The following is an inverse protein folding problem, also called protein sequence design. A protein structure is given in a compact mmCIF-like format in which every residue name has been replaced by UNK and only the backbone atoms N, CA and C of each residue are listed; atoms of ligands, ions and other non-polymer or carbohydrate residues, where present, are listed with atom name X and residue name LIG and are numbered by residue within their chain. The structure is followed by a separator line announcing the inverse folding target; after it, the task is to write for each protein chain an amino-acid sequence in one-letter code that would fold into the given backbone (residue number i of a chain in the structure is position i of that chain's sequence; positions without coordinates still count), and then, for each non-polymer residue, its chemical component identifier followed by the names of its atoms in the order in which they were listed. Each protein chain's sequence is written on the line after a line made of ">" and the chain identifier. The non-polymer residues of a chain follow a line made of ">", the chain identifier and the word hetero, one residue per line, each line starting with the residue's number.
data_IF_865876968429
#
_entry.id   IF_865876968429
#
_cell.length_a   1.000
_cell.length_b   1.000
_cell.length_c   1.000
_cell.angle_alpha   90.00
_cell.angle_beta   90.00
_cell.angle_gamma   90.00
#
_symmetry.space_group_name_H-M   'P 1'
#
loop_
_entity.id
_entity.type
_entity.pdbx_description
1 polymer ?
#
# COMPACT_ATOMS: atom_id res chain seq x y z
N UNK A 1 6.37 4.24 19.86
CA UNK A 1 7.42 3.27 19.93
C UNK A 1 8.56 3.43 18.86
N UNK A 2 9.72 3.31 18.28
CA UNK A 2 10.63 3.55 17.09
C UNK A 2 10.33 2.53 16.11
N UNK A 3 9.70 2.57 15.08
CA UNK A 3 9.09 1.87 13.98
C UNK A 3 7.78 1.60 13.68
N UNK A 4 6.90 1.97 15.09
CA UNK A 4 5.50 1.86 15.16
C UNK A 4 4.90 2.38 14.01
N UNK A 5 5.52 3.92 13.83
CA UNK A 5 5.08 4.48 12.01
C UNK A 5 6.02 4.06 11.12
N UNK A 6 5.40 4.32 9.81
CA UNK A 6 6.06 4.16 8.27
C UNK A 6 6.13 5.58 7.86
N UNK A 7 6.90 6.26 6.80
CA UNK A 7 6.75 6.68 5.97
C UNK A 7 6.67 5.73 4.59
N UNK A 8 5.48 5.60 4.02
CA UNK A 8 5.89 4.78 2.30
C UNK A 8 6.02 6.01 1.29
N UNK A 9 6.49 5.11 0.07
CA UNK A 9 6.71 6.46 -1.04
C UNK A 9 6.02 5.44 -2.16
N UNK A 10 4.69 5.86 -2.97
CA UNK A 10 4.20 5.68 -3.97
C UNK A 10 4.36 6.38 -4.83
N UNK A 11 4.86 5.89 -6.52
CA UNK A 11 4.56 7.15 -7.53
C UNK A 11 3.14 6.81 -8.09
N UNK A 12 3.01 8.04 -8.53
CA UNK A 12 1.77 8.18 -9.49
C UNK A 12 1.69 8.58 -11.00
N UNK A 13 1.14 8.15 -11.90
CA UNK A 13 1.53 9.15 -13.29
C UNK A 13 0.40 10.18 -13.55
N UNK A 14 -0.64 11.07 -12.08
CA UNK A 14 -1.63 11.81 -12.45
C UNK A 14 -1.83 12.76 -11.02
N UNK A 15 -1.88 13.70 -11.48
CA UNK A 15 -2.69 14.49 -10.20
C UNK A 15 -4.07 13.89 -9.78
N UNK A 16 -4.86 13.13 -11.16
CA UNK A 16 -6.15 12.81 -10.51
C UNK A 16 -5.76 11.11 -9.64
N UNK A 17 -5.26 10.36 -10.36
CA UNK A 17 -4.53 8.92 -9.34
C UNK A 17 -4.01 9.46 -7.92
N UNK A 18 -3.22 10.40 -8.17
CA UNK A 18 -2.83 11.05 -6.63
C UNK A 18 -3.57 11.25 -5.59
N UNK A 19 -4.69 12.56 -6.31
CA UNK A 19 -5.40 12.68 -5.26
C UNK A 19 -6.63 11.44 -4.76
N UNK A 20 -7.04 10.45 -5.58
CA UNK A 20 -7.85 9.48 -5.66
C UNK A 20 -7.74 8.61 -4.50
N UNK A 21 -6.32 8.40 -4.67
CA UNK A 21 -5.73 7.07 -3.72
C UNK A 21 -5.44 7.99 -2.42
N UNK A 22 -5.07 9.32 -2.67
CA UNK A 22 -4.29 9.66 -1.49
C UNK A 22 -5.89 10.36 -0.45
N UNK A 23 -7.09 10.32 -0.89
CA UNK A 23 -8.09 10.74 -0.39
C UNK A 23 -8.76 9.57 0.23
N UNK A 24 -8.57 8.26 -0.53
CA UNK A 24 -9.16 6.37 -0.01
C UNK A 24 -7.84 6.27 0.90
N UNK A 25 -6.76 6.59 1.39
CA UNK A 25 -6.00 6.21 1.84
C UNK A 25 -6.92 6.98 3.20
N UNK A 26 -6.52 7.99 3.38
CA UNK A 26 -6.72 8.61 4.87
C UNK A 26 -8.37 8.68 5.34
N UNK A 27 -9.43 8.38 4.00
CA UNK A 27 -10.96 8.15 4.73
C UNK A 27 -11.30 6.57 4.95
N UNK A 28 -10.24 5.81 4.18
CA UNK A 28 -10.02 4.44 4.99
C UNK A 28 -9.27 4.23 5.96
N UNK A 29 -9.09 5.03 6.36
CA UNK A 29 -8.05 5.31 7.76
C UNK A 29 -6.67 3.90 7.58
N UNK A 30 -6.18 3.87 6.42
CA UNK A 30 -4.89 3.01 5.66
C UNK A 30 -3.49 4.45 6.06
N UNK A 31 -3.70 5.66 6.17
CA UNK A 31 -2.98 6.46 6.59
C UNK A 31 -3.60 7.61 7.60
N UNK A 32 -2.77 8.09 7.91
CA UNK A 32 -2.90 9.28 8.68
C UNK A 32 -3.33 10.78 7.82
N UNK A 33 -2.00 10.80 6.80
CA UNK A 33 -1.53 11.82 5.97
C UNK A 33 -0.54 11.36 4.68
N UNK A 34 -1.52 12.13 3.29
CA UNK A 34 -0.16 11.92 2.24
C UNK A 34 -0.03 13.01 1.81
N UNK A 35 1.21 13.31 1.36
CA UNK A 35 1.81 14.79 0.85
C UNK A 35 1.49 14.01 -0.60
N UNK A 36 1.17 15.32 -1.53
CA UNK A 36 1.44 14.42 -2.95
C UNK A 36 2.48 15.73 -3.86
N UNK A 37 3.84 15.20 -3.70
CA UNK A 37 4.86 15.95 -4.56
C UNK A 37 4.90 16.21 -5.94
N UNK A 38 4.34 16.98 -6.55
CA UNK A 38 4.23 17.26 -8.31
C UNK A 38 5.62 17.09 -8.76
N UNK A 39 5.51 16.75 -9.96
CA UNK A 39 6.99 17.13 -10.78
C UNK A 39 7.73 15.77 -10.83
N UNK A 40 7.68 14.99 -10.39
CA UNK A 40 8.77 13.87 -10.41
C UNK A 40 8.89 13.33 -12.02
N UNK A 41 10.21 13.11 -12.00
CA UNK A 41 10.43 11.94 -13.27
C UNK A 41 11.35 11.08 -12.69
N UNK A 42 11.02 9.54 -13.21
CA UNK A 42 11.07 8.66 -12.69
C UNK A 42 11.89 8.18 -14.17
N UNK A 43 13.40 7.52 -14.24
CA UNK A 43 13.88 7.18 -15.19
C UNK A 43 14.27 5.42 -14.73
N UNK A 44 14.24 4.73 -15.40
CA UNK A 44 14.31 3.11 -15.04
C UNK A 44 14.56 2.48 -16.61
N UNK A 45 14.82 1.39 -16.39
CA UNK A 45 15.22 0.33 -17.48
C UNK A 45 13.98 -0.10 -18.15
N UNK A 46 13.09 -0.61 -19.47
CA UNK A 46 12.19 -0.98 -19.45
C UNK A 46 12.33 -1.74 -20.89
N UNK A 47 12.45 -3.07 -20.97
CA UNK A 47 12.00 -4.03 -22.52
C UNK A 47 13.40 -3.65 -22.92
N UNK A 48 14.60 -3.30 -22.09
CA UNK A 48 16.19 -3.00 -22.62
C UNK A 48 16.21 -1.51 -22.70
N UNK A 49 15.30 -0.78 -22.84
CA UNK A 49 15.33 0.73 -23.23
C UNK A 49 15.33 1.49 -22.12
N UNK A 50 16.04 2.40 -21.93
CA UNK A 50 16.21 3.86 -20.94
C UNK A 50 14.43 4.65 -20.77
N UNK A 51 13.61 4.48 -20.14
CA UNK A 51 12.61 5.57 -20.35
C UNK A 51 12.42 6.29 -19.04
N UNK A 52 11.65 7.33 -19.42
CA UNK A 52 11.83 8.48 -18.14
C UNK A 52 10.33 8.80 -18.49
N UNK A 53 9.37 8.89 -17.23
CA UNK A 53 7.93 9.03 -17.33
C UNK A 53 7.79 10.19 -16.42
N UNK A 54 6.97 11.28 -16.47
CA UNK A 54 6.55 12.43 -15.54
C UNK A 54 5.53 11.75 -14.62
N UNK A 55 5.56 11.93 -13.16
CA UNK A 55 5.13 11.27 -12.53
C UNK A 55 4.79 12.05 -10.84
N UNK A 56 4.00 12.05 -9.79
CA UNK A 56 4.03 11.96 -8.62
C UNK A 56 3.98 11.45 -7.51
N UNK A 57 4.60 11.59 -6.69
CA UNK A 57 5.37 11.44 -5.32
C UNK A 57 4.06 10.98 -4.42
N UNK A 58 3.48 10.24 -4.27
CA UNK A 58 3.17 10.42 -2.90
C UNK A 58 3.82 9.93 -1.50
N UNK A 59 3.92 10.56 -0.20
CA UNK A 59 4.52 10.11 0.69
C UNK A 59 3.19 10.27 2.12
N UNK A 60 2.96 9.18 2.03
CA UNK A 60 2.24 8.56 2.97
C UNK A 60 2.78 7.90 4.29
N UNK A 61 2.22 8.59 5.61
CA UNK A 61 2.04 7.99 7.03
C UNK A 61 1.31 8.12 7.63
N UNK A 62 1.72 6.10 8.22
CA UNK A 62 0.90 5.40 8.16
C UNK A 62 1.42 4.55 9.28
N UNK A 63 1.02 3.44 10.01
CA UNK A 63 0.97 2.81 11.23
C UNK A 63 1.64 1.83 10.51
N UNK A 64 3.10 0.98 10.94
CA UNK A 64 3.74 0.23 10.70
C UNK A 64 3.15 -1.59 9.74
N UNK A 65 2.39 -1.61 11.05
CA UNK A 65 1.58 -2.77 11.09
C UNK A 65 0.28 -2.69 9.41
N UNK A 66 0.35 -1.74 9.28
CA UNK A 66 -1.31 -1.35 8.48
C UNK A 66 -0.33 -0.95 6.90
N UNK A 67 1.07 -0.89 6.83
CA UNK A 67 1.92 -0.93 5.42
C UNK A 67 0.72 -1.95 4.40
N UNK A 68 0.73 -3.55 4.78
CA UNK A 68 0.43 -4.39 3.57
C UNK A 68 -1.11 -4.34 3.52
N UNK A 69 -1.96 -3.95 4.34
CA UNK A 69 -3.37 -3.40 3.19
C UNK A 69 -3.52 -1.67 2.97
N UNK A 70 -2.62 -1.08 3.18
CA UNK A 70 -2.52 0.04 2.71
C UNK A 70 -1.50 0.03 0.67
N UNK A 71 -0.86 -1.38 1.10
CA UNK A 71 -0.02 -1.81 -0.13
C UNK A 71 -1.32 -2.27 -1.21
N UNK A 72 -1.99 -2.99 -0.33
CA UNK A 72 -3.41 -3.52 -1.54
C UNK A 72 -4.61 -3.07 -1.90
N UNK A 73 -4.51 -1.72 -1.20
CA UNK A 73 -5.30 -0.85 -1.69
C UNK A 73 -4.95 0.14 -2.77
N UNK A 74 -3.63 0.30 -2.71
CA UNK A 74 -3.22 0.98 -3.44
C UNK A 74 -2.82 0.59 -4.50
N UNK A 75 -2.48 -0.93 -4.74
CA UNK A 75 -2.00 -1.95 -5.91
C UNK A 75 -3.80 -2.12 -6.81
N UNK A 76 -5.24 -2.14 -6.34
CA UNK A 76 -6.48 -2.08 -6.59
C UNK A 76 -6.97 -0.67 -7.11
N UNK A 77 -6.30 0.45 -6.84
CA UNK A 77 -6.43 1.64 -7.58
C UNK A 77 -5.26 2.21 -8.15
N UNK A 78 -4.22 1.62 -8.53
CA UNK A 78 -3.15 1.95 -9.62
C UNK A 78 -3.66 1.95 -10.65
N UNK A 79 -3.33 3.03 -11.76
CA UNK A 79 -3.74 2.31 -12.95
C UNK A 79 -2.71 1.10 -13.62
N UNK A 80 -1.64 1.02 -13.02
CA UNK A 80 -0.48 0.45 -13.23
C UNK A 80 -0.29 -1.05 -12.69
N UNK A 81 -0.35 -2.11 -13.45
CA UNK A 81 -0.51 -3.33 -12.73
C UNK A 81 1.19 -3.67 -11.74
N UNK A 82 2.07 -2.99 -12.19
CA UNK A 82 3.32 -3.09 -11.00
C UNK A 82 3.56 -1.63 -10.73
N UNK A 83 3.19 -1.51 -9.08
CA UNK A 83 2.93 -0.32 -8.73
C UNK A 83 4.24 -0.23 -7.65
N UNK A 84 4.87 0.83 -7.62
CA UNK A 84 5.88 1.26 -6.36
C UNK A 84 4.88 1.06 -5.33
N UNK A 85 5.15 1.05 -4.39
CA UNK A 85 4.89 1.01 -3.01
C UNK A 85 6.50 0.20 -2.09
N UNK A 86 6.90 1.27 -1.47
CA UNK A 86 8.08 0.81 -0.30
C UNK A 86 7.62 1.74 1.01
N UNK A 87 8.12 1.58 1.57
CA UNK A 87 8.13 1.98 3.16
C UNK A 87 9.19 1.80 3.90
N UNK A 88 9.81 3.12 5.21
CA UNK A 88 10.81 2.92 5.98
C UNK A 88 10.20 3.22 7.24
N UNK A 89 10.82 2.55 8.10
CA UNK A 89 10.15 3.01 9.70
C UNK A 89 10.74 4.63 10.42
N UNK A 90 10.01 4.89 10.75
CA UNK A 90 9.88 6.33 11.62
C UNK A 90 10.37 6.04 13.07
N UNK A 91 11.81 6.11 13.10
CA UNK A 91 12.59 6.13 14.34
C UNK A 91 12.24 7.04 15.34
N UNK A 92 11.95 8.31 15.22
CA UNK A 92 11.94 9.49 15.95
C UNK A 92 10.81 10.62 15.39
N UNK A 93 10.51 11.24 16.09
CA UNK A 93 9.84 12.40 15.83
C UNK A 93 9.03 13.56 16.55
N UNK A 94 8.32 14.02 16.69
CA UNK A 94 7.57 14.88 17.93
C UNK A 94 6.02 13.57 17.80
N UNK A 95 6.62 13.98 19.18
CA UNK A 95 5.37 12.92 19.85
C UNK A 95 3.98 13.37 20.01
N UNK A 96 3.17 13.91 20.37
CA UNK A 96 1.85 14.67 19.63
C UNK A 96 1.82 13.49 18.25
N UNK A 97 2.49 14.12 17.30
CA UNK A 97 2.35 14.04 15.65
C UNK A 97 2.41 12.27 15.63
N UNK A 98 3.20 11.35 16.35
CA UNK A 98 3.25 10.37 16.53
C UNK A 98 2.21 9.69 17.11
N UNK A 99 1.56 10.28 18.18
CA UNK A 99 0.60 9.32 18.48
C UNK A 99 -0.89 10.13 17.97
N UNK A 100 -0.79 11.04 16.96
CA UNK A 100 -2.17 11.69 16.01
C UNK A 100 -2.14 10.53 14.95
N UNK A 101 -0.98 10.25 14.42
CA UNK A 101 -0.78 9.29 13.67
C UNK A 101 -1.71 7.76 14.11
N UNK A 102 -1.51 7.00 15.11
CA UNK A 102 -1.59 6.24 15.60
C UNK A 102 -3.13 6.31 16.08
N UNK A 103 -4.14 6.85 16.93
CA UNK A 103 -5.22 7.78 16.40
C UNK A 103 -6.09 7.38 15.54
N UNK A 104 -5.27 7.93 14.24
CA UNK A 104 -5.86 8.23 12.89
C UNK A 104 -5.83 6.87 11.84
N UNK A 105 -4.85 6.26 12.08
CA UNK A 105 -4.77 4.96 11.53
C UNK A 105 -4.98 3.58 12.97
N UNK A 106 -5.79 2.80 13.39
CA UNK A 106 -5.84 1.74 14.29
C UNK A 106 -5.09 0.61 13.60
N UNK A 107 -4.56 -0.02 15.06
CA UNK A 107 -3.87 -0.76 14.86
C UNK A 107 -4.54 -1.90 14.26
N UNK A 108 -4.17 -3.23 13.40
CA UNK A 108 -4.71 -4.32 12.71
C UNK A 108 -5.74 -4.88 14.26
N UNK A 109 -7.50 -5.54 13.80
CA UNK A 109 -7.43 -6.39 15.14
C UNK A 109 -7.85 -7.99 14.75
N UNK A 110 -6.65 -8.27 15.70
CA UNK A 110 -6.08 -9.64 15.61
C UNK A 110 -7.18 -10.70 14.86
N UNK A 111 -8.51 -10.48 15.53
CA UNK A 111 -9.46 -11.58 14.98
C UNK A 111 -10.49 -11.27 13.84
N UNK A 112 -9.79 -10.19 13.17
CA UNK A 112 -10.63 -9.77 11.86
C UNK A 112 -9.90 -10.94 10.60
N UNK A 113 -8.47 -11.48 11.00
CA UNK A 113 -7.77 -11.86 9.78
C UNK A 113 -8.18 -13.00 9.93
N UNK A 114 -8.74 -13.99 11.62
CA UNK A 114 -8.71 -15.51 11.20
C UNK A 114 -10.41 -15.64 10.48
N UNK A 115 -11.42 -15.25 9.94
CA UNK A 115 -12.13 -15.05 9.51
C UNK A 115 -11.78 -15.36 8.07
N UNK A 116 -10.69 -15.06 7.35
CA UNK A 116 -10.79 -15.08 5.94
C UNK A 116 -10.05 -16.69 5.48
N UNK A 117 -9.42 -16.80 6.42
CA UNK A 117 -8.53 -18.65 6.40
C UNK A 117 -9.54 -19.43 6.14
N UNK A 118 -10.63 -19.66 6.95
CA UNK A 118 -12.42 -20.46 6.65
C UNK A 118 -12.67 -20.94 5.36
N UNK A 119 -12.29 -19.64 4.30
CA UNK A 119 -12.99 -19.68 3.09
C UNK A 119 -12.05 -19.84 2.12
N UNK A 120 -11.14 -20.43 2.26
CA UNK A 120 -10.33 -20.70 1.06
C UNK A 120 -9.95 -22.08 0.92
N UNK A 121 -10.24 -23.30 2.02
CA UNK A 121 -10.00 -24.51 2.02
C UNK A 121 -10.93 -25.63 1.33
N UNK A 122 -12.11 -24.69 0.43
CA UNK A 122 -13.25 -26.16 -0.39
C UNK A 122 -12.80 -25.54 -1.46
N UNK A 123 -12.19 -25.10 -2.11
CA UNK A 123 -11.85 -25.20 -4.09
C UNK A 123 -10.55 -25.84 -4.03
N UNK A 124 -10.10 -26.81 -3.74
CA UNK A 124 -9.54 -27.51 -4.49
C UNK A 124 -9.55 -29.44 -4.90
N UNK A 125 -10.58 -29.40 -5.85
CA UNK A 125 -10.69 -30.31 -6.85
C UNK A 125 -10.84 -31.69 -6.43
N UNK A 126 -11.14 -32.83 -5.91
CA UNK A 126 -11.34 -33.81 -6.47
C UNK A 126 -12.20 -33.74 -7.88
N UNK A 127 -11.36 -33.45 -8.75
CA UNK A 127 -11.24 -34.29 -9.92
C UNK A 127 -11.05 -35.68 -10.37
N UNK A 128 -11.82 -36.87 -10.16
CA UNK A 128 -11.36 -38.05 -11.03
C UNK A 128 -11.26 -38.30 -12.78
N UNK A 129 -10.06 -38.45 -12.70
CA UNK A 129 -9.63 -39.22 -14.33
C UNK A 129 -9.23 -39.77 -14.50
N UNK A 130 -9.69 -41.11 -15.62
CA UNK A 130 -9.27 -42.48 -15.76
C UNK A 130 -8.16 -42.47 -16.33
N UNK A 131 -7.36 -43.84 -15.80
CA UNK A 131 -6.34 -44.65 -16.49
C UNK A 131 -6.26 -45.62 -16.93
N UNK A 132 -6.92 -46.05 -17.95
CA UNK A 132 -6.71 -47.67 -18.10
C UNK A 132 -5.84 -48.39 -18.03
N UNK A 133 -6.23 -49.60 -17.55
CA UNK A 133 -5.03 -50.71 -17.93
C UNK A 133 -5.79 -52.26 -17.61
#
# INVERSE_FOLDING_TARGET
>A
MAGEFSVAFVTVPSMHSAKDIARGLVEGRLAACVNIIPNLRSIYIWQGEIQEDAELLLLIKTRTSRVPDMTEYVKEKHPFDLCEVIATPIESGNAPYLNWIGESVPALNPNKNMKNIENQSDSYNGQNAEIDN
#
